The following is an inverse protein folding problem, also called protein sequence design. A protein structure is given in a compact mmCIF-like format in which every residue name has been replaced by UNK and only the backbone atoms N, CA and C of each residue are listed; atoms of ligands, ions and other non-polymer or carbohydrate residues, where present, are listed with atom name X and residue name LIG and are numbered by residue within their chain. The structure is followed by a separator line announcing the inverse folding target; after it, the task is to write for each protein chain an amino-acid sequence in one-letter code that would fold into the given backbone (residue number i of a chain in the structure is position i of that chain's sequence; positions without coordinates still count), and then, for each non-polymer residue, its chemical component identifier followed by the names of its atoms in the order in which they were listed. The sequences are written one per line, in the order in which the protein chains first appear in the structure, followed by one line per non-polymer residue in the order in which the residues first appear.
data_IF_966553056850
#
_entry.id   IF_966553056850
#
_cell.length_a   1.000
_cell.length_b   1.000
_cell.length_c   1.000
_cell.angle_alpha   90.00
_cell.angle_beta   90.00
_cell.angle_gamma   90.00
#
_symmetry.space_group_name_H-M   'P 1'
#
loop_
_entity.id
_entity.type
_entity.pdbx_description
1 polymer ?
#
# COMPACT_ATOMS: atom_id res chain seq x y z
N UNK A 1 12.66 5.36 11.20
CA UNK A 1 13.14 6.61 12.29
C UNK A 1 13.09 6.50 13.16
N UNK A 2 14.48 6.95 14.20
CA UNK A 2 14.28 7.09 15.67
C UNK A 2 12.85 7.66 16.40
N UNK A 3 12.18 8.92 15.21
CA UNK A 3 10.89 10.17 15.68
C UNK A 3 9.80 9.80 15.07
N UNK A 4 10.32 8.83 14.35
CA UNK A 4 8.70 8.06 13.81
C UNK A 4 7.80 7.83 15.10
N UNK A 5 6.73 8.35 15.27
CA UNK A 5 5.35 8.28 16.04
C UNK A 5 4.39 7.38 14.99
N UNK A 6 4.16 6.21 14.75
CA UNK A 6 3.23 5.99 14.09
C UNK A 6 1.90 5.70 14.01
N UNK A 7 1.08 6.32 13.24
CA UNK A 7 -0.65 6.65 13.76
C UNK A 7 -1.40 5.83 12.61
N UNK A 8 -2.61 5.14 13.37
CA UNK A 8 -3.14 4.60 12.16
C UNK A 8 -3.92 5.32 11.00
N UNK A 9 -4.23 5.37 10.13
CA UNK A 9 -4.48 5.50 8.89
C UNK A 9 -3.44 6.21 8.15
N UNK A 10 -2.11 6.33 8.93
CA UNK A 10 -0.97 7.25 8.09
C UNK A 10 -0.63 6.35 7.26
N UNK A 11 -0.06 6.99 5.87
CA UNK A 11 0.94 6.58 4.98
C UNK A 11 2.11 6.33 5.02
N UNK A 12 2.94 5.14 4.63
CA UNK A 12 4.28 5.43 4.80
C UNK A 12 5.25 4.80 3.55
N UNK A 13 6.24 5.30 3.01
CA UNK A 13 6.94 4.51 1.47
C UNK A 13 8.01 3.56 2.34
N UNK A 14 8.08 2.44 1.78
CA UNK A 14 9.21 1.56 1.96
C UNK A 14 9.85 1.63 0.67
N UNK A 15 11.08 0.72 0.92
CA UNK A 15 11.20 0.47 -0.30
C UNK A 15 11.06 -1.58 -0.43
N UNK A 16 10.91 -1.71 -1.78
CA UNK A 16 10.66 -3.37 -2.01
C UNK A 16 11.96 -3.93 -2.50
N UNK A 17 11.46 -5.46 -2.52
CA UNK A 17 12.53 -6.51 -2.83
C UNK A 17 13.37 -5.84 -4.63
N UNK A 18 12.84 -5.44 -5.12
CA UNK A 18 13.44 -4.84 -6.35
C UNK A 18 13.94 -3.57 -6.53
N UNK A 19 13.61 -2.92 -5.48
CA UNK A 19 14.12 -0.96 -5.37
C UNK A 19 13.21 -0.27 -5.59
N UNK A 20 11.74 -0.59 -5.81
CA UNK A 20 10.95 -0.17 -6.07
C UNK A 20 10.09 0.73 -4.74
N UNK A 21 9.29 1.77 -4.54
CA UNK A 21 8.89 2.16 -3.57
C UNK A 21 7.56 1.92 -3.43
N UNK A 22 7.22 0.93 -2.48
CA UNK A 22 6.07 0.96 -1.86
C UNK A 22 5.27 2.15 -0.60
N UNK A 23 3.99 2.33 -1.49
CA UNK A 23 3.08 2.51 -0.39
C UNK A 23 2.43 1.52 0.65
N UNK A 24 2.27 1.81 1.70
CA UNK A 24 1.84 0.84 3.28
C UNK A 24 0.79 2.24 3.80
N UNK A 25 -0.42 1.71 4.50
CA UNK A 25 -0.87 1.91 5.30
C UNK A 25 -1.29 1.94 6.88
N UNK A 26 -0.73 2.54 7.65
CA UNK A 26 -0.55 1.63 9.19
C UNK A 26 -2.00 1.29 9.70
N UNK A 27 -1.98 -0.10 9.83
CA UNK A 27 -3.64 -0.50 10.29
C UNK A 27 -4.03 -1.28 12.01
N UNK A 28 -2.94 -0.83 12.24
CA UNK A 28 -2.76 -1.10 13.91
C UNK A 28 -1.56 -0.31 14.31
N UNK A 29 -1.37 -0.30 15.49
CA UNK A 29 -0.26 0.57 16.55
C UNK A 29 -0.45 -0.50 18.12
N UNK A 30 0.57 -1.29 18.28
CA UNK A 30 0.75 -1.73 19.73
C UNK A 30 2.04 -1.22 20.54
N UNK A 31 1.94 -1.62 21.61
CA UNK A 31 3.27 -1.01 22.33
C UNK A 31 4.78 -2.15 21.70
N UNK A 32 4.26 -3.12 21.22
CA UNK A 32 5.42 -3.67 20.72
C UNK A 32 5.67 -4.06 19.00
N UNK A 33 4.20 -4.10 18.23
CA UNK A 33 4.58 -4.43 16.81
C UNK A 33 3.48 -2.87 16.18
N UNK A 34 3.99 -2.83 15.32
CA UNK A 34 3.03 -2.00 13.85
C UNK A 34 2.55 -2.60 12.75
N UNK A 35 1.44 -2.65 12.92
CA UNK A 35 1.05 -3.71 11.51
C UNK A 35 0.54 -2.70 10.17
N UNK A 36 1.13 -2.93 9.01
CA UNK A 36 1.23 -2.72 7.65
C UNK A 36 0.41 -3.03 6.86
N UNK A 37 -0.76 -2.47 6.06
CA UNK A 37 -1.14 -2.75 4.71
C UNK A 37 -0.39 -2.34 3.54
N UNK A 38 -0.06 -3.21 2.90
CA UNK A 38 0.75 -3.08 1.44
C UNK A 38 -0.44 -3.31 0.45
N UNK A 39 -1.03 -3.80 0.56
CA UNK A 39 -2.65 -4.49 -0.84
C UNK A 39 -2.55 -3.21 -1.42
N UNK A 40 -2.69 -3.42 -2.05
CA UNK A 40 -3.06 -2.30 -3.45
C UNK A 40 -4.29 -1.98 -3.27
N UNK A 41 -4.99 -0.71 -3.23
CA UNK A 41 -6.17 0.05 -2.46
C UNK A 41 -7.70 -1.15 -2.97
N UNK A 42 -7.31 -1.67 -4.20
CA UNK A 42 -8.70 -2.31 -5.38
C UNK A 42 -8.35 -4.02 -4.80
N UNK A 43 -7.69 -4.22 -4.19
CA UNK A 43 -7.41 -5.40 -3.34
C UNK A 43 -8.48 -6.00 -2.60
N UNK A 44 -9.08 -7.82 -3.51
CA UNK A 44 -10.15 -7.87 -2.67
C UNK A 44 -11.41 -7.47 -3.51
N UNK A 45 -11.40 -6.73 -3.93
CA UNK A 45 -12.67 -5.88 -4.67
C UNK A 45 -12.93 -6.63 -6.07
N UNK A 46 -14.31 -6.67 -6.43
CA UNK A 46 -14.60 -6.97 -7.87
C UNK A 46 -14.34 -6.07 -8.54
N UNK A 47 -13.62 -5.81 -9.60
CA UNK A 47 -13.70 -4.62 -10.78
C UNK A 47 -14.51 -5.24 -12.07
N UNK A 48 -14.94 -4.45 -12.10
CA UNK A 48 -16.02 -4.10 -13.66
C UNK A 48 -15.09 -3.29 -14.44
N UNK A 49 -14.64 -3.34 -15.79
CA UNK A 49 -13.85 -2.30 -16.58
C UNK A 49 -14.94 -2.67 -17.92
N UNK A 50 -14.84 -1.41 -18.46
CA UNK A 50 -15.33 -1.13 -19.87
C UNK A 50 -13.87 -0.98 -20.51
N UNK A 51 -14.13 -1.92 -21.55
CA UNK A 51 -12.57 -1.70 -22.52
C UNK A 51 -12.61 -1.54 -23.80
N UNK A 52 -12.11 -0.57 -24.84
CA UNK A 52 -11.92 -0.08 -25.87
C UNK A 52 -10.61 -0.50 -26.33
N UNK A 53 -10.39 -1.26 -27.41
CA UNK A 53 -9.42 -1.58 -28.41
C UNK A 53 -8.81 -0.38 -29.45
N UNK A 54 -8.04 0.41 -28.88
CA UNK A 54 -7.62 1.22 -28.95
C UNK A 54 -6.53 1.06 -30.43
N UNK A 55 -5.24 0.04 -30.31
CA UNK A 55 -4.49 -0.63 -30.85
C UNK A 55 -3.42 -1.77 -30.63
N UNK A 56 -2.96 -2.28 -31.42
CA UNK A 56 -2.41 -2.99 -31.77
C UNK A 56 -0.75 -3.26 -32.44
N UNK A 57 0.10 -3.16 -31.48
CA UNK A 57 1.89 -2.46 -31.75
C UNK A 57 2.47 -4.02 -32.51
#
# INVERSE_FOLDING_TARGET
PPDLNPEVDQKLQMGGPNGELVVVTVVAVTDEVVVLDANPPLAGKDLIFDLELVAIS
#
